data_IF_679769144185
#
_entry.id   IF_679769144185
#
_cell.length_a   1.000
_cell.length_b   1.000
_cell.length_c   1.000
_cell.angle_alpha   90.00
_cell.angle_beta   90.00
_cell.angle_gamma   90.00
#
_symmetry.space_group_name_H-M   'P 1'
#
loop_
_entity.id
_entity.type
_entity.pdbx_description
1 polymer ?
#
# COMPACT_ATOMS: atom_id res chain seq x y z
N UNK A 1 -15.11 -12.86 -3.97
CA UNK A 1 -15.23 -11.38 -3.62
C UNK A 1 -14.53 -10.78 -2.27
N UNK A 2 -13.24 -10.16 -2.61
CA UNK A 2 -13.08 -9.01 -1.19
C UNK A 2 -12.57 -8.13 -2.25
N UNK A 3 -12.83 -6.72 -1.98
CA UNK A 3 -13.10 -5.53 -2.66
C UNK A 3 -11.46 -5.45 -2.58
N UNK A 4 -10.33 -5.26 -3.63
CA UNK A 4 -8.81 -4.67 -3.87
C UNK A 4 -9.01 -3.00 -4.42
N UNK A 5 -9.44 -2.49 -3.19
CA UNK A 5 -9.92 -0.93 -3.55
C UNK A 5 -9.76 -0.64 -2.24
N UNK A 6 -8.08 -1.22 -1.54
CA UNK A 6 -6.90 -0.17 -1.36
C UNK A 6 -5.61 0.46 -2.03
N UNK A 7 -6.62 1.05 -3.23
CA UNK A 7 -5.26 1.55 -3.66
C UNK A 7 -4.27 2.55 -3.13
N UNK A 8 -3.37 2.14 -3.43
CA UNK A 8 -1.73 2.42 -2.37
C UNK A 8 -1.44 4.32 -2.77
N UNK A 9 -2.20 5.09 -1.93
CA UNK A 9 -2.46 6.43 -2.41
C UNK A 9 -0.88 6.93 -2.09
N UNK A 10 -1.12 7.87 -3.22
CA UNK A 10 0.46 8.87 -3.07
C UNK A 10 0.05 9.83 -2.77
N UNK A 11 0.66 10.25 -1.32
CA UNK A 11 0.81 11.39 -0.51
C UNK A 11 1.54 12.56 -0.98
N UNK A 12 2.93 12.09 -1.56
CA UNK A 12 3.60 12.95 -2.18
C UNK A 12 4.87 12.59 -3.13
N UNK A 13 4.92 13.14 -4.16
CA UNK A 13 6.34 12.72 -5.24
C UNK A 13 7.19 13.92 -4.52
N UNK A 14 8.66 13.33 -4.64
CA UNK A 14 9.72 13.87 -4.06
C UNK A 14 10.00 14.22 -5.67
N UNK A 15 11.08 15.43 -5.77
CA UNK A 15 11.99 16.07 -6.94
C UNK A 15 12.59 14.66 -7.49
N UNK A 16 13.33 13.85 -7.43
CA UNK A 16 14.08 12.82 -7.75
C UNK A 16 12.61 11.79 -8.32
N UNK A 17 11.61 11.89 -8.32
CA UNK A 17 10.69 10.87 -8.94
C UNK A 17 10.15 9.98 -8.17
N UNK A 18 10.89 10.02 -6.79
CA UNK A 18 10.53 8.78 -5.06
C UNK A 18 8.66 9.07 -5.01
N UNK A 19 7.87 8.59 -4.72
CA UNK A 19 6.27 8.28 -4.73
C UNK A 19 6.52 7.92 -3.22
N UNK A 20 5.65 9.14 -2.42
CA UNK A 20 5.89 8.87 -0.90
C UNK A 20 4.57 8.00 -0.64
N UNK A 21 3.92 6.52 -0.25
CA UNK A 21 2.46 6.58 0.16
C UNK A 21 2.11 6.55 1.25
N UNK A 22 0.73 6.95 1.26
CA UNK A 22 0.05 6.48 2.59
C UNK A 22 0.51 5.78 3.65
N UNK A 23 0.38 5.71 4.88
CA UNK A 23 1.25 5.43 5.89
C UNK A 23 0.65 3.55 6.32
N UNK A 24 -1.19 4.51 6.59
CA UNK A 24 -1.99 3.32 6.67
C UNK A 24 -2.54 2.63 5.75
N UNK A 25 -2.39 2.81 4.57
CA UNK A 25 -2.33 2.04 2.97
C UNK A 25 -1.25 1.38 3.04
N UNK A 26 -0.24 1.39 3.59
CA UNK A 26 1.26 0.53 3.31
C UNK A 26 1.01 -0.76 4.29
N UNK A 27 0.48 -0.46 5.80
CA UNK A 27 0.83 -1.11 6.94
C UNK A 27 -0.74 -1.89 6.60
N UNK A 28 -1.31 -1.41 6.00
CA UNK A 28 -2.69 -2.72 5.85
C UNK A 28 -1.96 -3.65 4.40
N UNK A 29 -1.22 -3.02 3.66
CA UNK A 29 -0.46 -4.16 2.57
C UNK A 29 0.31 -4.67 3.08
N UNK A 30 0.92 -4.84 4.20
CA UNK A 30 1.85 -5.23 4.85
C UNK A 30 1.11 -6.58 5.51
N UNK A 31 0.18 -5.66 6.63
CA UNK A 31 -0.65 -7.30 7.63
C UNK A 31 -1.40 -8.06 5.86
N UNK A 32 -1.71 -7.59 4.98
CA UNK A 32 -2.64 -8.20 4.16
C UNK A 32 -1.20 -9.77 3.65
N UNK A 33 0.19 -9.41 3.54
CA UNK A 33 1.13 -10.07 3.20
C UNK A 33 1.62 -11.07 4.02
N UNK A 34 1.45 -10.69 5.41
CA UNK A 34 1.94 -11.76 6.77
C UNK A 34 0.69 -12.55 6.92
N UNK A 35 -0.59 -12.84 6.09
CA UNK A 35 -1.42 -13.50 6.25
C UNK A 35 -0.80 -15.00 5.69
N UNK A 36 -0.84 -16.15 6.06
CA UNK A 36 -0.42 -17.18 5.44
C UNK A 36 -1.53 -17.89 4.33
N UNK A 37 -0.89 -17.81 3.29
CA UNK A 37 -1.13 -18.47 2.08
C UNK A 37 -1.65 -17.51 0.79
N UNK A 38 -1.00 -16.11 1.04
CA UNK A 38 -1.00 -14.97 0.16
C UNK A 38 0.62 -14.60 0.20
N UNK A 39 0.79 -14.70 -1.30
CA UNK A 39 2.37 -14.13 -1.98
C UNK A 39 2.08 -13.40 -3.05
#
# INVERSE_FOLDING_TARGET
>A
MAGNDSELRVVRLSRDGRRRYDENGKRALVEAALRPGVS
#
